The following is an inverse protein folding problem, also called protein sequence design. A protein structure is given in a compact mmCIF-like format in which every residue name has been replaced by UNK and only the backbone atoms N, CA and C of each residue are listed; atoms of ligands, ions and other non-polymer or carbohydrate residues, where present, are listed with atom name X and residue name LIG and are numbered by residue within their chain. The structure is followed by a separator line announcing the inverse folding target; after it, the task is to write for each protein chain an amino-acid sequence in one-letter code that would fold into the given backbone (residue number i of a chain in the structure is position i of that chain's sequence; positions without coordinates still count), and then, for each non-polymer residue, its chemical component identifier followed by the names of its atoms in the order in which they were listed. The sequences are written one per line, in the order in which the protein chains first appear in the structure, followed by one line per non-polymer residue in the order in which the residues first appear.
data_IF_072478395120
#
_entry.id   IF_072478395120
#
_cell.length_a   1.000
_cell.length_b   1.000
_cell.length_c   1.000
_cell.angle_alpha   90.00
_cell.angle_beta   90.00
_cell.angle_gamma   90.00
#
_symmetry.space_group_name_H-M   'P 1'
#
loop_
_entity.id
_entity.type
_entity.pdbx_description
1 polymer ?
#
# COMPACT_ATOMS: atom_id res chain seq x y z
N UNK A 1 -17.91 26.68 -11.95
CA UNK A 1 -17.47 26.23 -10.21
C UNK A 1 -16.89 24.85 -10.71
N UNK A 2 -15.76 24.54 -10.83
CA UNK A 2 -15.63 22.75 -11.12
C UNK A 2 -15.88 22.22 -9.90
N UNK A 3 -16.56 20.90 -10.33
CA UNK A 3 -16.48 20.17 -8.82
C UNK A 3 -15.76 19.92 -7.94
N UNK A 4 -15.09 20.34 -6.99
CA UNK A 4 -14.21 19.67 -6.20
C UNK A 4 -14.01 18.02 -6.67
N UNK A 5 -12.48 18.09 -6.96
CA UNK A 5 -12.01 16.45 -6.94
C UNK A 5 -11.99 15.57 -5.68
N UNK A 6 -12.41 14.49 -5.82
CA UNK A 6 -13.37 13.27 -4.44
C UNK A 6 -12.40 12.56 -4.39
N UNK A 7 -11.92 11.90 -5.47
CA UNK A 7 -10.59 10.90 -5.34
C UNK A 7 -8.82 11.51 -6.07
N UNK A 8 -8.09 10.43 -5.37
CA UNK A 8 -6.51 10.47 -5.97
C UNK A 8 -6.53 10.60 -7.23
N UNK A 9 -7.43 9.72 -7.94
CA UNK A 9 -7.48 9.31 -9.68
C UNK A 9 -8.02 10.29 -10.22
N UNK A 10 -8.62 11.38 -9.81
CA UNK A 10 -9.04 12.56 -10.70
C UNK A 10 -8.25 13.56 -10.91
N UNK A 11 -6.54 13.44 -10.37
CA UNK A 11 -5.54 14.57 -10.61
C UNK A 11 -4.89 13.68 -11.76
N UNK A 12 -3.99 14.81 -12.07
CA UNK A 12 -2.86 14.62 -13.39
C UNK A 12 -1.73 13.61 -12.34
N UNK A 13 -1.63 12.53 -13.33
CA UNK A 13 -0.59 11.17 -12.63
C UNK A 13 0.72 11.84 -12.33
N UNK A 14 1.08 13.04 -13.36
CA UNK A 14 2.80 13.54 -13.14
C UNK A 14 3.15 14.05 -12.13
N UNK A 15 1.54 15.01 -11.97
CA UNK A 15 1.66 16.03 -10.28
C UNK A 15 1.85 15.16 -9.15
N UNK A 16 0.57 13.66 -8.82
CA UNK A 16 0.64 13.28 -8.09
C UNK A 16 2.23 11.92 -7.91
N UNK A 17 2.51 11.60 -8.86
CA UNK A 17 3.94 10.99 -8.93
C UNK A 17 4.96 12.06 -8.16
N UNK A 18 4.93 13.35 -8.83
CA UNK A 18 6.33 14.35 -8.26
C UNK A 18 5.80 14.45 -7.01
N UNK A 19 4.75 14.07 -6.72
CA UNK A 19 4.31 14.74 -5.26
C UNK A 19 4.85 13.62 -4.00
N UNK A 20 4.70 12.42 -4.57
CA UNK A 20 5.19 10.95 -3.87
C UNK A 20 6.50 10.93 -3.82
N UNK A 21 7.40 11.10 -4.95
CA UNK A 21 8.74 10.55 -5.57
C UNK A 21 9.48 11.25 -3.74
N UNK A 22 8.98 12.22 -3.93
CA UNK A 22 9.85 13.34 -2.45
C UNK A 22 10.05 12.09 -1.46
N UNK A 23 9.49 11.16 -0.78
CA UNK A 23 9.39 10.87 0.01
C UNK A 23 9.51 9.13 -0.10
N UNK A 24 10.04 8.45 1.29
CA UNK A 24 10.62 6.90 0.84
C UNK A 24 9.80 6.01 1.32
N UNK A 25 8.74 6.22 1.68
CA UNK A 25 6.88 5.50 1.59
C UNK A 25 5.72 6.36 1.18
N UNK A 26 5.21 5.75 0.56
CA UNK A 26 4.12 6.69 -0.52
C UNK A 26 3.19 6.17 0.28
N UNK A 27 2.77 5.77 1.57
CA UNK A 27 1.27 5.44 2.18
C UNK A 27 2.52 5.40 3.69
N UNK A 28 1.05 5.19 4.68
CA UNK A 28 1.32 5.12 6.01
C UNK A 28 2.12 3.69 6.15
N UNK A 29 2.87 3.35 7.24
CA UNK A 29 3.77 2.40 7.40
C UNK A 29 4.90 2.61 8.10
N UNK A 30 5.42 1.86 8.80
CA UNK A 30 6.70 1.81 9.76
C UNK A 30 7.68 0.61 9.51
N UNK A 31 8.89 0.33 9.54
CA UNK A 31 9.64 -1.03 9.89
C UNK A 31 9.05 -1.76 10.79
N UNK A 32 8.76 -1.28 11.83
CA UNK A 32 8.63 -1.98 13.11
C UNK A 32 6.82 -2.40 12.30
N UNK A 33 6.05 -2.44 11.90
CA UNK A 33 4.91 -2.86 11.08
C UNK A 33 4.93 -3.92 9.87
N UNK A 34 5.65 -3.34 9.30
CA UNK A 34 6.20 -4.76 8.24
C UNK A 34 6.49 -5.93 9.07
N UNK A 35 7.52 -5.91 9.95
CA UNK A 35 8.44 -6.95 10.56
C UNK A 35 7.66 -7.55 11.87
N UNK A 36 6.45 -6.89 12.40
CA UNK A 36 5.53 -7.30 13.10
C UNK A 36 4.46 -8.47 12.02
N UNK A 37 3.81 -7.80 10.63
CA UNK A 37 3.56 -9.01 9.62
C UNK A 37 3.92 -9.82 9.34
N UNK A 38 5.53 -9.83 8.60
CA UNK A 38 6.22 -10.65 8.39
C UNK A 38 6.12 -12.11 9.68
N UNK A 39 6.34 -11.44 10.84
CA UNK A 39 6.94 -12.70 12.12
C UNK A 39 5.55 -13.62 12.00
N UNK A 40 4.35 -13.48 11.03
CA UNK A 40 3.25 -14.73 11.33
C UNK A 40 3.59 -15.21 9.80
N UNK A 41 4.74 -15.15 9.06
CA UNK A 41 4.84 -15.68 8.23
C UNK A 41 6.29 -16.79 8.14
N UNK A 42 5.48 -18.34 7.84
CA UNK A 42 7.12 -19.16 8.34
C UNK A 42 7.33 -19.75 6.85
N UNK A 43 7.73 -20.32 7.36
CA UNK A 43 9.04 -21.46 5.66
C UNK A 43 10.38 -20.32 4.69
N UNK A 44 9.68 -19.70 4.94
CA UNK A 44 10.34 -18.72 3.88
C UNK A 44 11.82 -19.13 3.51
N UNK A 45 12.77 -19.86 2.85
CA UNK A 45 14.04 -19.98 2.06
C UNK A 45 14.47 -19.26 0.97
N UNK A 46 15.78 -19.64 0.91
CA UNK A 46 16.35 -18.90 -0.17
C UNK A 46 16.06 -19.03 -1.71
N UNK A 47 15.15 -20.12 -1.38
CA UNK A 47 14.29 -20.46 -2.85
C UNK A 47 13.40 -20.25 -2.66
N UNK A 48 12.79 -19.38 -1.76
CA UNK A 48 11.21 -18.81 -1.58
C UNK A 48 10.93 -17.53 -3.30
N UNK A 49 10.16 -17.53 -3.28
CA UNK A 49 10.24 -16.35 -4.51
C UNK A 49 8.97 -15.20 -4.22
N UNK A 50 9.18 -14.02 -3.20
CA UNK A 50 8.28 -13.02 -3.07
C UNK A 50 8.22 -11.53 -3.89
N UNK A 51 6.88 -11.40 -4.17
CA UNK A 51 6.32 -10.34 -4.84
C UNK A 51 5.65 -9.40 -4.06
N UNK A 52 6.51 -8.26 -3.82
CA UNK A 52 5.95 -7.07 -3.56
C UNK A 52 5.09 -5.92 -4.13
N UNK A 53 3.74 -5.73 -4.46
CA UNK A 53 3.12 -5.50 -5.61
C UNK A 53 2.38 -4.13 -4.84
N UNK A 54 2.93 -3.07 -5.87
CA UNK A 54 2.52 -1.57 -5.57
C UNK A 54 3.65 -1.02 -4.63
N UNK A 55 5.11 -1.52 -4.76
CA UNK A 55 6.21 -1.81 -4.10
C UNK A 55 7.04 0.27 -4.17
N UNK A 56 6.49 0.93 -4.52
CA UNK A 56 6.23 2.20 -4.61
C UNK A 56 8.07 2.61 -5.09
N UNK A 57 8.77 3.19 -3.94
CA UNK A 57 10.47 3.46 -4.35
C UNK A 57 11.16 2.53 -3.15
N UNK A 58 9.95 0.93 -2.57
CA UNK A 58 10.84 -0.21 -2.21
C UNK A 58 10.90 0.44 -0.40
N UNK A 59 9.84 1.03 0.26
CA UNK A 59 10.52 1.56 1.31
C UNK A 59 10.26 0.11 2.93
N UNK A 60 9.14 -0.69 2.36
CA UNK A 60 8.91 -1.66 2.88
C UNK A 60 9.68 -2.84 2.42
N UNK A 61 9.68 -2.69 0.71
CA UNK A 61 10.29 -4.08 0.28
C UNK A 61 12.14 -4.38 0.70
N UNK A 62 12.50 -3.27 1.00
CA UNK A 62 13.90 -3.06 1.69
C UNK A 62 13.96 -3.59 2.87
N UNK A 63 12.75 -3.12 4.02
CA UNK A 63 12.76 -4.10 5.61
C UNK A 63 12.71 -5.81 5.34
N UNK A 64 11.40 -6.10 3.99
CA UNK A 64 11.70 -7.45 3.89
C UNK A 64 13.23 -7.99 3.43
N UNK A 65 13.57 -7.71 2.47
CA UNK A 65 14.71 -8.21 1.95
C UNK A 65 16.23 -8.11 2.53
N UNK A 66 16.23 -7.35 3.64
CA UNK A 66 17.14 -7.04 5.32
C UNK A 66 16.58 -8.40 6.03
N UNK A 67 15.16 -8.73 5.92
CA UNK A 67 14.70 -10.27 7.03
C UNK A 67 14.32 -11.26 6.90
N UNK A 68 14.42 -11.39 5.38
CA UNK A 68 14.48 -12.70 4.63
C UNK A 68 15.59 -13.10 3.82
N UNK A 69 15.98 -14.30 3.37
CA UNK A 69 16.61 -14.99 2.94
C UNK A 69 16.49 -14.97 1.29
N UNK A 70 15.19 -14.85 0.69
CA UNK A 70 15.04 -15.17 -0.78
C UNK A 70 14.81 -13.80 -1.48
N UNK A 71 15.15 -14.01 -3.06
CA UNK A 71 14.70 -13.06 -3.87
C UNK A 71 13.49 -12.49 -3.76
N UNK A 72 13.45 -10.93 -3.84
CA UNK A 72 12.28 -10.27 -3.86
C UNK A 72 11.87 -9.63 -5.33
N UNK A 73 10.70 -9.54 -6.04
CA UNK A 73 10.26 -8.66 -6.96
C UNK A 73 9.30 -7.33 -6.70
N UNK A 74 10.04 -6.41 -6.55
CA UNK A 74 8.97 -5.47 -6.67
C UNK A 74 8.08 -4.65 -7.74
N UNK A 75 7.02 -5.08 -7.85
CA UNK A 75 6.33 -4.35 -9.02
C UNK A 75 5.43 -3.18 -8.92
N UNK A 76 5.64 -1.89 -9.70
CA UNK A 76 5.13 -0.74 -9.52
C UNK A 76 4.59 -0.14 -10.65
N UNK A 77 3.76 0.05 -11.01
CA UNK A 77 3.03 1.07 -12.67
C UNK A 77 3.85 2.48 -12.73
N UNK A 78 4.90 2.59 -12.07
CA UNK A 78 5.79 3.75 -12.16
C UNK A 78 6.91 3.64 -12.81
N UNK A 79 7.77 3.84 -13.75
CA UNK A 79 9.20 3.45 -14.31
C UNK A 79 9.80 4.54 -13.35
N UNK A 80 9.28 5.06 -12.85
CA UNK A 80 10.68 6.41 -12.10
C UNK A 80 10.62 5.93 -10.59
N UNK A 81 9.47 5.36 -9.77
CA UNK A 81 9.12 4.63 -8.63
C UNK A 81 10.24 4.08 -8.52
N UNK A 82 10.30 2.47 -10.04
CA UNK A 82 11.43 1.79 -10.29
C UNK A 82 12.62 2.05 -10.31
N UNK A 83 12.82 3.45 -11.24
CA UNK A 83 14.30 3.86 -11.05
C UNK A 83 15.07 3.78 -9.72
N UNK A 84 14.05 4.80 -8.82
CA UNK A 84 14.17 4.97 -7.31
C UNK A 84 14.63 3.69 -6.72
N UNK A 85 13.41 2.51 -6.91
CA UNK A 85 13.24 1.37 -5.93
C UNK A 85 15.21 1.10 -6.61
N UNK A 86 15.33 0.65 -7.40
CA UNK A 86 16.45 -0.20 -7.82
C UNK A 86 17.72 0.50 -7.39
N UNK A 87 18.08 2.16 -7.25
CA UNK A 87 18.80 3.05 -6.85
C UNK A 87 19.13 2.68 -5.20
N UNK A 88 17.92 2.62 -4.54
CA UNK A 88 17.90 2.70 -3.28
C UNK A 88 18.60 0.97 -2.99
N UNK A 89 18.28 0.05 -3.93
CA UNK A 89 18.46 -1.50 -3.90
C UNK A 89 19.98 -1.50 -3.85
N UNK A 90 20.96 -0.36 -4.94
CA UNK A 90 22.23 -0.52 -4.52
C UNK A 90 22.68 0.36 -3.44
N UNK A 91 21.96 1.20 -3.25
CA UNK A 91 22.58 2.10 -2.07
C UNK A 91 22.54 1.10 -0.58
N UNK A 92 22.07 0.44 -0.51
CA UNK A 92 21.94 -0.40 0.46
C UNK A 92 22.35 -1.99 0.23
N UNK A 93 22.94 -2.40 -0.66
CA UNK A 93 23.82 -3.57 -0.98
C UNK A 93 22.72 -5.11 -1.12
N UNK A 94 21.52 -4.82 -1.74
CA UNK A 94 19.92 -5.38 -1.70
C UNK A 94 19.67 -6.03 -3.19
N UNK A 95 20.67 -5.25 -4.40
CA UNK A 95 20.77 -5.35 -5.78
C UNK A 95 20.51 -6.96 -5.95
N UNK A 96 21.25 -7.40 -5.57
CA UNK A 96 21.48 -9.24 -5.81
C UNK A 96 20.16 -9.55 -5.32
N UNK A 97 19.36 -9.35 -4.66
CA UNK A 97 18.16 -10.14 -3.80
C UNK A 97 16.84 -9.60 -4.00
N UNK A 98 16.92 -8.17 -4.26
CA UNK A 98 15.73 -7.63 -4.79
C UNK A 98 15.64 -6.44 -5.90
N UNK A 99 14.68 -6.43 -6.69
CA UNK A 99 14.96 -6.29 -7.88
C UNK A 99 13.13 -5.44 -8.38
N UNK A 100 13.02 -4.20 -9.05
CA UNK A 100 12.07 -3.56 -9.19
C UNK A 100 11.79 -4.00 -10.84
N UNK A 101 10.44 -3.74 -11.10
CA UNK A 101 9.91 -3.90 -12.79
C UNK A 101 8.56 -3.39 -12.56
N UNK A 102 9.06 -2.63 -13.93
CA UNK A 102 7.24 -2.08 -13.86
C UNK A 102 6.26 -2.74 -14.48
N UNK A 103 5.17 -2.84 -14.33
CA UNK A 103 4.18 -3.87 -13.96
C UNK A 103 3.05 -3.06 -13.60
N UNK A 104 1.48 -3.72 -14.02
CA UNK A 104 0.33 -3.64 -13.78
C UNK A 104 0.32 -4.17 -12.56
N UNK A 105 -0.70 -3.90 -11.42
CA UNK A 105 -1.35 -5.16 -10.64
C UNK A 105 -2.72 -5.77 -10.79
N UNK A 106 -3.02 -5.22 -12.03
CA UNK A 106 -4.28 -5.89 -12.51
C UNK A 106 -3.65 -7.33 -13.90
N UNK A 107 -2.83 -7.00 -14.26
CA UNK A 107 -1.64 -7.48 -15.18
C UNK A 107 -0.33 -8.10 -14.79
N UNK A 108 -0.17 -9.02 -13.81
CA UNK A 108 0.82 -9.63 -13.28
C UNK A 108 2.06 -10.13 -13.79
N UNK A 109 3.24 -10.10 -13.91
CA UNK A 109 3.72 -10.74 -15.47
C UNK A 109 4.27 -12.47 -14.21
N UNK A 110 3.56 -12.63 -13.58
CA UNK A 110 4.05 -14.12 -12.40
C UNK A 110 3.04 -15.13 -13.23
N UNK A 111 3.67 -16.32 -12.58
CA UNK A 111 3.23 -17.97 -13.65
C UNK A 111 2.33 -17.88 -12.44
N UNK A 112 1.59 -19.75 -12.63
CA UNK A 112 0.67 -19.58 -11.17
C UNK A 112 1.48 -20.59 -10.86
N UNK A 113 1.01 -20.80 -9.80
CA UNK A 113 1.79 -21.24 -8.46
C UNK A 113 3.21 -20.98 -8.24
N UNK A 114 3.77 -19.69 -9.03
CA UNK A 114 5.49 -19.25 -8.31
C UNK A 114 5.74 -18.68 -7.45
N UNK A 115 4.84 -18.41 -6.77
CA UNK A 115 5.24 -17.50 -5.80
C UNK A 115 5.00 -17.92 -4.03
N UNK A 116 5.36 -18.00 -3.43
CA UNK A 116 5.45 -18.15 -1.62
C UNK A 116 5.06 -17.09 -1.08
N UNK A 117 5.57 -16.12 -1.65
CA UNK A 117 4.57 -14.53 -0.75
C UNK A 117 4.26 -13.52 -1.68
N UNK A 118 3.11 -12.97 -1.47
CA UNK A 118 2.78 -11.62 -1.84
C UNK A 118 2.58 -10.77 -0.76
N UNK A 119 3.15 -9.75 -1.43
CA UNK A 119 3.42 -8.59 -0.08
C UNK A 119 2.55 -7.28 -0.82
N UNK A 120 1.54 -6.55 -0.23
CA UNK A 120 1.32 -5.29 -0.66
C UNK A 120 1.04 -3.96 0.60
N UNK A 121 1.56 -3.28 0.85
CA UNK A 121 1.34 -2.10 1.67
C UNK A 121 0.87 -0.80 1.30
N UNK A 122 -0.34 -0.63 1.34
CA UNK A 122 -1.05 0.63 0.92
C UNK A 122 -1.03 0.21 -0.83
N UNK A 123 -1.89 -0.38 -0.92
CA UNK A 123 -1.88 -0.31 -2.65
C UNK A 123 -2.66 -1.60 -3.28
N UNK A 124 -3.35 -2.09 -2.49
CA UNK A 124 -4.11 -3.09 -3.05
C UNK A 124 -5.44 -2.63 -3.61
N UNK A 125 -5.73 -1.43 -2.37
CA UNK A 125 -6.68 -0.67 -3.10
C UNK A 125 -6.91 -0.38 -4.36
N UNK A 126 -6.13 -0.22 -4.95
CA UNK A 126 -6.12 0.31 -6.09
C UNK A 126 -6.88 -0.61 -7.49
N UNK A 127 -6.84 -1.62 -7.01
CA UNK A 127 -7.75 -2.16 -8.34
C UNK A 127 -8.93 -3.11 -6.83
N UNK A 128 -9.23 -3.16 -5.66
CA UNK A 128 -10.02 -3.81 -5.13
C UNK A 128 -9.21 -4.40 -4.34
N UNK A 129 -9.81 -4.53 -2.71
CA UNK A 129 -9.40 -5.73 -1.67
C UNK A 129 -9.99 -6.81 -2.56
N UNK A 130 -11.21 -7.54 -2.68
CA UNK A 130 -11.74 -8.25 -2.97
C UNK A 130 -11.29 -8.79 -4.15
N UNK A 131 -11.19 -8.01 -5.61
CA UNK A 131 -10.67 -8.47 -6.67
C UNK A 131 -9.46 -8.59 -6.46
N UNK A 132 -8.34 -7.56 -5.41
CA UNK A 132 -6.97 -8.37 -5.42
C UNK A 132 -6.36 -9.76 -5.25
N UNK A 133 -6.56 -10.46 -3.96
CA UNK A 133 -7.45 -11.36 -3.12
C UNK A 133 -7.81 -12.09 -4.29
N UNK A 134 -8.58 -12.31 -5.01
CA UNK A 134 -9.25 -13.17 -5.75
C UNK A 134 -8.16 -13.27 -7.37
N UNK A 135 -7.55 -12.32 -7.68
CA UNK A 135 -6.86 -12.87 -8.60
C UNK A 135 -5.49 -12.84 -8.98
N UNK A 136 -4.93 -12.23 -7.62
CA UNK A 136 -3.80 -12.59 -7.31
C UNK A 136 -3.67 -14.00 -6.76
N UNK A 137 -3.93 -14.89 -6.03
CA UNK A 137 -4.08 -15.91 -5.37
C UNK A 137 -3.92 -17.36 -6.13
N UNK A 138 -4.01 -16.73 -7.78
CA UNK A 138 -3.12 -18.31 -8.54
C UNK A 138 -1.73 -17.57 -8.56
N UNK A 139 -1.53 -16.78 -8.43
CA UNK A 139 0.01 -16.84 -8.12
C UNK A 139 0.69 -17.68 -7.34
N UNK A 140 -0.22 -17.93 -6.00
CA UNK A 140 0.20 -17.66 -5.08
C UNK A 140 0.38 -19.92 -5.13
N UNK A 141 1.47 -20.31 -4.47
CA UNK A 141 1.59 -21.98 -4.31
C UNK A 141 1.02 -22.46 -3.27
N UNK A 142 0.51 -23.27 -3.25
CA UNK A 142 -0.64 -24.10 -1.69
C UNK A 142 0.28 -23.81 -1.02
N UNK A 143 -0.27 -23.38 0.00
CA UNK A 143 0.19 -22.87 1.28
C UNK A 143 1.02 -21.69 1.23
N UNK A 144 1.24 -20.93 0.48
CA UNK A 144 1.76 -20.07 0.07
C UNK A 144 0.97 -18.30 0.94
N UNK A 145 1.25 -17.60 1.05
CA UNK A 145 1.01 -16.50 1.70
C UNK A 145 0.39 -15.30 0.64
N UNK A 146 -0.27 -14.59 1.75
CA UNK A 146 -0.78 -13.15 0.79
C UNK A 146 -0.91 -12.52 2.68
N UNK A 147 -0.15 -10.73 2.27
CA UNK A 147 -0.25 -9.84 3.19
C UNK A 147 -0.39 -8.51 2.98
N UNK A 148 -1.42 -8.24 2.86
CA UNK A 148 -1.61 -6.64 2.54
C UNK A 148 -2.12 -5.51 3.65
N UNK A 149 -1.87 -4.24 3.35
CA UNK A 149 -2.84 -3.38 4.48
C UNK A 149 -3.59 -2.72 3.46
N UNK A 150 -5.01 -2.77 4.07
CA UNK A 150 -6.21 -2.22 3.83
C UNK A 150 -7.21 -1.27 4.71
N UNK A 151 -7.07 -0.15 4.02
CA UNK A 151 -8.10 0.89 4.83
C UNK A 151 -9.58 -0.15 5.23
N UNK A 152 -9.54 0.10 6.37
CA UNK A 152 -10.79 -0.19 7.05
C UNK A 152 -11.53 0.70 8.40
N UNK A 153 -12.72 -0.11 8.46
CA UNK A 153 -13.69 0.70 9.78
C UNK A 153 -13.42 -0.04 10.86
N UNK A 154 -13.06 0.57 11.74
CA UNK A 154 -13.12 -0.20 13.18
C UNK A 154 -14.36 -0.58 14.15
N UNK A 155 -15.44 0.39 13.33
CA UNK A 155 -16.93 0.51 14.30
C UNK A 155 -17.91 0.36 12.93
N UNK A 156 -18.91 -0.37 13.71
CA UNK A 156 -20.33 -0.15 12.86
C UNK A 156 -21.06 0.98 12.65
N UNK A 157 -20.78 1.89 13.75
CA UNK A 157 -21.34 3.19 13.61
C UNK A 157 -20.04 4.51 13.51
N UNK A 158 -20.29 4.80 12.92
CA UNK A 158 -19.49 6.34 12.80
C UNK A 158 -20.26 7.64 12.30
N UNK A 159 -19.17 8.73 12.09
CA UNK A 159 -19.91 10.41 12.16
C UNK A 159 -19.88 10.07 10.11
N UNK A 160 -21.12 10.70 10.27
CA UNK A 160 -21.43 10.87 8.26
C UNK A 160 -20.22 11.21 7.48
N UNK A 161 -19.75 12.58 7.74
CA UNK A 161 -18.55 13.64 7.60
C UNK A 161 -17.39 12.34 6.85
N UNK A 162 -16.94 11.57 7.72
CA UNK A 162 -16.35 10.08 7.45
C UNK A 162 -16.52 9.39 6.30
N UNK A 163 -17.79 8.78 7.00
CA UNK A 163 -18.22 7.83 6.01
C UNK A 163 -18.43 8.26 4.24
N UNK A 164 -19.06 9.69 4.28
CA UNK A 164 -19.31 9.89 3.01
C UNK A 164 -17.99 10.29 2.32
N UNK A 165 -16.98 10.70 3.00
CA UNK A 165 -15.45 10.83 2.22
C UNK A 165 -15.21 9.54 1.75
N UNK A 166 -14.94 8.13 2.57
CA UNK A 166 -14.69 7.01 2.19
C UNK A 166 -15.62 6.49 1.29
N UNK A 167 -16.98 6.35 0.94
CA UNK A 167 -18.32 5.97 0.23
C UNK A 167 -17.39 6.56 -1.61
N UNK A 168 -16.99 7.90 -1.48
CA UNK A 168 -16.80 8.23 -2.74
C UNK A 168 -15.13 8.55 -3.13
N UNK A 169 -14.65 8.27 -2.11
CA UNK A 169 -12.59 8.38 -2.15
C UNK A 169 -12.36 6.85 -2.31
N UNK A 170 -13.11 5.89 -1.73
CA UNK A 170 -12.84 4.10 -1.67
C UNK A 170 -14.15 4.06 -1.50
N UNK A 171 -14.99 3.46 -2.00
CA UNK A 171 -16.26 2.39 -1.75
C UNK A 171 -16.01 1.12 -1.14
N UNK A 172 -15.22 0.85 -1.51
CA UNK A 172 -14.49 -0.72 -0.77
C UNK A 172 -14.35 -0.55 0.57
N UNK A 173 -14.25 0.43 1.23
CA UNK A 173 -13.68 0.09 2.56
C UNK A 173 -14.83 -0.35 3.80
N UNK A 174 -14.82 -1.21 4.39
CA UNK A 174 -15.43 -2.12 5.12
C UNK A 174 -15.07 -2.47 7.01
N UNK A 175 -15.77 -3.11 7.22
CA UNK A 175 -15.39 -3.65 8.46
C UNK A 175 -14.01 -4.96 8.87
N UNK A 176 -13.26 -4.64 9.65
CA UNK A 176 -12.52 -5.87 10.17
C UNK A 176 -12.90 -7.19 9.71
N UNK A 177 -14.30 -7.80 10.18
CA UNK A 177 -14.90 -9.23 10.08
C UNK A 177 -15.42 -9.12 8.44
N UNK A 178 -15.96 -8.46 7.67
CA UNK A 178 -16.48 -8.24 6.66
C UNK A 178 -14.77 -8.54 5.34
N UNK A 179 -13.83 -7.87 6.32
CA UNK A 179 -12.65 -8.06 5.17
C UNK A 179 -12.07 -9.61 5.43
N UNK A 180 -11.86 -10.06 6.46
CA UNK A 180 -11.59 -11.32 6.94
C UNK A 180 -12.14 -12.13 6.13
N UNK A 181 -13.88 -11.93 6.41
CA UNK A 181 -14.48 -13.21 5.52
C UNK A 181 -14.71 -12.88 4.03
N UNK A 182 -14.36 -11.82 3.26
CA UNK A 182 -13.81 -11.75 2.42
C UNK A 182 -12.49 -12.65 1.78
N UNK A 183 -11.71 -12.93 2.68
CA UNK A 183 -10.76 -13.45 2.76
C UNK A 183 -10.82 -14.70 2.85
N UNK A 184 -11.70 -14.85 3.28
CA UNK A 184 -11.65 -16.70 3.69
C UNK A 184 -12.34 -16.94 2.46
N UNK A 185 -13.46 -16.01 1.55
CA UNK A 185 -14.21 -16.38 0.50
C UNK A 185 -13.37 -16.70 -0.70
N UNK A 186 -12.38 -15.77 -0.50
CA UNK A 186 -11.46 -16.22 -1.53
C UNK A 186 -10.32 -17.67 -1.59
N UNK A 187 -10.73 -17.97 -1.01
CA UNK A 187 -9.92 -19.57 -0.44
C UNK A 187 -8.41 -19.11 0.47
N UNK A 188 -8.37 -18.26 1.13
CA UNK A 188 -7.04 -18.16 2.37
C UNK A 188 -7.87 -18.48 3.86
N UNK A 189 -7.34 -18.94 4.42
CA UNK A 189 -6.65 -19.37 5.97
C UNK A 189 -6.40 -18.08 6.65
N UNK A 190 -7.44 -17.21 7.32
CA UNK A 190 -6.51 -15.93 7.82
C UNK A 190 -5.51 -16.37 8.94
N UNK A 191 -4.24 -16.01 8.75
CA UNK A 191 -3.34 -16.44 9.91
C UNK A 191 -3.32 -15.29 11.25
N UNK A 192 -3.41 -13.91 10.42
CA UNK A 192 -3.43 -12.76 11.33
C UNK A 192 -4.50 -11.55 10.53
N UNK A 193 -4.94 -10.93 11.75
CA UNK A 193 -5.45 -9.16 11.38
C UNK A 193 -4.54 -8.38 12.47
N UNK A 194 -4.27 -6.92 12.15
CA UNK A 194 -4.17 -6.33 13.16
C UNK A 194 -3.93 -4.89 12.79
N UNK A 195 -4.71 -3.89 13.75
CA UNK A 195 -4.71 -2.46 13.31
C UNK A 195 -3.25 -1.64 13.15
N UNK A 196 -2.72 -1.44 11.96
CA UNK A 196 -1.45 -0.13 11.90
C UNK A 196 -1.37 0.80 13.26
N UNK A 197 -0.90 1.05 13.71
CA UNK A 197 -0.17 1.51 14.59
C UNK A 197 -0.81 3.17 14.06
N UNK A 198 -1.45 4.25 14.85
CA UNK A 198 -1.65 5.56 14.42
C UNK A 198 -0.16 6.27 14.27
N UNK A 199 0.79 6.15 15.05
CA UNK A 199 1.80 6.63 14.52
C UNK A 199 2.30 6.71 13.14
N UNK A 200 1.88 5.41 12.18
CA UNK A 200 1.93 5.21 10.98
C UNK A 200 1.60 6.42 9.93
N UNK A 201 0.66 6.63 10.19
CA UNK A 201 -0.69 7.90 9.98
C UNK A 201 0.14 9.02 9.93
N UNK A 202 0.49 9.66 11.64
CA UNK A 202 0.44 10.66 11.89
C UNK A 202 1.71 11.27 10.99
N UNK A 203 3.15 10.54 11.11
CA UNK A 203 4.22 10.12 10.76
C UNK A 203 4.25 10.59 9.00
N UNK A 204 3.59 9.80 8.46
CA UNK A 204 3.39 9.90 7.33
C UNK A 204 2.51 11.23 6.46
N UNK A 205 1.47 11.80 7.31
CA UNK A 205 0.65 12.97 7.04
C UNK A 205 1.93 14.38 7.70
N UNK A 206 2.66 14.27 8.84
CA UNK A 206 3.98 15.13 8.96
C UNK A 206 4.88 14.94 8.06
N UNK A 207 5.18 13.88 7.48
CA UNK A 207 6.59 14.47 6.00
C UNK A 207 5.66 14.52 4.93
N UNK A 208 4.32 14.42 4.61
CA UNK A 208 4.00 14.79 3.21
C UNK A 208 3.53 16.71 3.64
N UNK A 209 3.40 17.02 4.72
CA UNK A 209 3.30 18.12 5.43
C UNK A 209 4.27 19.40 5.10
N UNK A 210 5.71 18.36 5.27
CA UNK A 210 6.58 19.58 4.86
C UNK A 210 7.06 19.41 3.46
N UNK A 211 6.91 19.02 2.84
CA UNK A 211 6.83 19.15 1.42
C UNK A 211 6.03 19.49 0.44
N UNK A 212 4.44 20.45 1.11
CA UNK A 212 3.91 21.17 0.65
C UNK A 212 4.81 21.99 0.39
N UNK A 213 5.44 22.95 0.88
CA UNK A 213 6.11 23.99 0.52
C UNK A 213 6.71 24.13 -1.01
N UNK A 214 7.68 23.36 -0.56
CA UNK A 214 8.79 22.78 -1.65
C UNK A 214 7.84 22.65 -3.04
N UNK A 215 7.09 21.61 -2.93
CA UNK A 215 6.07 21.36 -3.80
C UNK A 215 5.41 22.27 -4.73
N UNK A 216 4.78 23.42 -3.89
CA UNK A 216 3.63 24.74 -4.14
C UNK A 216 5.11 25.13 -5.24
N UNK A 217 5.40 25.20 -4.96
CA UNK A 217 7.20 26.46 -5.05
C UNK A 217 7.31 25.84 -6.44
N UNK A 218 7.53 24.28 -6.55
CA UNK A 218 7.86 23.98 -7.99
C UNK A 218 7.00 24.50 -8.71
N UNK A 219 5.97 23.74 -8.57
CA UNK A 219 4.27 24.07 -9.37
C UNK A 219 3.77 25.44 -8.82
N UNK A 220 4.61 26.51 -9.19
CA UNK A 220 3.90 27.95 -9.19
C UNK A 220 3.04 27.99 -9.90
N UNK A 221 1.40 28.70 -9.77
CA UNK A 221 0.62 29.02 -10.63
C UNK A 221 -0.21 27.51 -11.57
N UNK A 222 0.43 26.78 -10.56
CA UNK A 222 0.00 25.45 -11.62
C UNK A 222 -1.65 24.53 -10.49
N UNK A 223 -3.34 24.68 -10.90
CA UNK A 223 -4.24 25.00 -9.76
C UNK A 223 -4.25 23.17 -9.58
N UNK A 224 -3.89 22.49 -10.64
CA UNK A 224 -4.24 20.95 -10.40
C UNK A 224 -3.32 20.28 -9.30
N UNK A 225 -1.68 20.99 -8.79
CA UNK A 225 -1.10 20.83 -7.55
C UNK A 225 -1.66 21.82 -6.36
N UNK A 226 -2.25 22.52 -6.20
CA UNK A 226 -2.82 23.59 -5.72
C UNK A 226 -3.70 23.29 -4.57
N UNK A 227 -4.90 21.96 -5.92
CA UNK A 227 -5.56 21.40 -5.37
C UNK A 227 -5.69 20.03 -5.04
N UNK A 228 -4.48 19.71 -5.21
CA UNK A 228 -3.84 18.34 -4.78
C UNK A 228 -3.53 18.31 -3.51
N UNK A 229 -2.56 19.45 -2.93
CA UNK A 229 -2.08 19.81 -1.78
C UNK A 229 -3.62 19.88 -0.95
N UNK A 230 -4.70 20.80 -1.35
CA UNK A 230 -5.75 20.77 -0.56
C UNK A 230 -6.35 19.33 -0.24
N UNK A 231 -6.12 18.36 -1.18
CA UNK A 231 -7.11 17.49 -1.13
C UNK A 231 -6.19 16.60 -0.19
N UNK A 232 -4.75 16.73 -0.14
CA UNK A 232 -4.26 16.05 1.31
C UNK A 232 -3.93 16.52 2.43
N UNK A 233 -4.65 17.94 3.00
CA UNK A 233 -4.37 18.37 3.75
C UNK A 233 -5.94 17.72 4.39
N UNK A 234 -6.78 18.14 3.34
CA UNK A 234 -7.87 17.88 4.16
C UNK A 234 -8.64 16.65 4.50
N UNK A 235 -7.44 15.30 4.04
CA UNK A 235 -7.44 13.98 4.07
C UNK A 235 -6.71 14.10 5.53
N UNK A 236 -6.26 14.44 5.33
CA UNK A 236 -5.16 14.58 6.81
C UNK A 236 -6.16 15.07 8.53
N UNK A 237 -6.57 15.89 7.99
CA UNK A 237 -7.34 16.59 9.22
C UNK A 237 -8.54 15.53 9.26
N UNK A 238 -9.35 15.31 8.46
CA UNK A 238 -10.47 14.03 8.43
C UNK A 238 -9.63 12.83 9.13
N UNK A 239 -8.41 12.34 9.07
CA UNK A 239 -7.75 11.38 9.92
C UNK A 239 -7.36 12.00 11.56
N UNK A 240 -6.98 12.87 11.55
CA UNK A 240 -6.55 13.10 12.74
C UNK A 240 -8.03 13.40 13.50
N UNK A 241 -9.10 14.04 13.15
CA UNK A 241 -10.45 13.93 13.00
C UNK A 241 -11.05 12.59 14.06
N UNK A 242 -10.81 11.77 13.08
CA UNK A 242 -11.70 10.47 12.87
C UNK A 242 -11.15 9.13 12.71
N UNK A 243 -9.25 9.42 13.20
CA UNK A 243 -8.76 7.82 13.77
C UNK A 243 -9.47 7.28 14.26
N UNK A 244 -10.59 7.13 15.36
CA UNK A 244 -10.65 6.36 16.21
C UNK A 244 -11.81 5.33 15.24
N UNK A 245 -12.42 5.83 14.04
CA UNK A 245 -13.02 5.18 13.20
C UNK A 245 -12.56 4.13 12.02
N UNK A 246 -11.46 4.56 11.72
CA UNK A 246 -11.09 4.15 10.28
C UNK A 246 -9.13 3.84 10.43
N UNK A 247 -8.76 3.15 9.68
CA UNK A 247 -7.31 3.10 9.38
C UNK A 247 -6.78 1.88 8.62
N UNK A 248 -5.41 1.76 8.27
CA UNK A 248 -5.00 0.60 8.08
C UNK A 248 -4.76 -0.65 9.18
N UNK A 249 -5.29 -1.82 8.47
CA UNK A 249 -5.47 -2.87 8.82
C UNK A 249 -4.53 -3.55 8.09
N UNK A 250 -3.47 -4.68 8.78
CA UNK A 250 -2.97 -5.54 8.36
C UNK A 250 -3.85 -6.90 8.26
N UNK A 251 -4.05 -7.54 6.86
CA UNK A 251 -4.51 -9.10 6.85
C UNK A 251 -3.44 -10.03 5.84
N UNK A 252 -3.03 -10.82 7.00
CA UNK A 252 -2.64 -12.09 6.42
C UNK A 252 -3.31 -13.51 6.31
N UNK A 253 -3.15 -13.99 5.06
CA UNK A 253 -3.79 -15.37 4.92
C UNK A 253 -2.73 -16.37 4.07
N UNK A 254 -3.02 -17.93 4.12
CA UNK A 254 -1.80 -18.87 3.54
C UNK A 254 -3.33 -19.15 2.91
N UNK A 255 -2.59 -19.29 1.83
CA UNK A 255 -3.42 -20.21 0.49
C UNK A 255 -3.85 -21.82 1.10
N UNK A 256 -4.95 -21.83 0.55
CA UNK A 256 -5.52 -23.31 1.20
C UNK A 256 -6.78 -23.86 -0.22
#
# INVERSE_FOLDING_TARGET
MSKAKQTIHEFDLNVIYDYFSSVERQGPGSQEITLKALSFIDGLTEKSKVADIGCGTGGQTMVLAQNIPCEIIGVELWSDFINQFNQNAQNKNLHDRMKGIVGNMENLPFQEEELDLIWSEGAIYNIGFKRGLNEWRRFLKQGGYIAVTENTWFTEERPAEIQEFWQKAYSEIDTIPNKVSQMQKAGYLPIATFVVHESCWTNYYSIMQKTHASFLKKYKGNKTAEEFVSYQRYEAELYYKYKAYYGYVFYIGKKI
#
